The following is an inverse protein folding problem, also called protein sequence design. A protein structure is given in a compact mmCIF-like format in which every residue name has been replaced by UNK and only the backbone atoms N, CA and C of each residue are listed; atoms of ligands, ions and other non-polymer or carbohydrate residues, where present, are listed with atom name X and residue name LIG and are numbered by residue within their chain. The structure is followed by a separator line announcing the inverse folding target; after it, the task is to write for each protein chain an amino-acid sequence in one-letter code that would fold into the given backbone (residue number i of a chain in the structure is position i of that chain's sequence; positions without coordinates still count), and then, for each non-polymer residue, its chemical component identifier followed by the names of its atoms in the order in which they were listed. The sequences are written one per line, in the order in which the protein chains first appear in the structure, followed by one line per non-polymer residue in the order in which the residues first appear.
data_IF_188657908334
#
_entry.id   IF_188657908334
#
_cell.length_a   1.000
_cell.length_b   1.000
_cell.length_c   1.000
_cell.angle_alpha   90.00
_cell.angle_beta   90.00
_cell.angle_gamma   90.00
#
_symmetry.space_group_name_H-M   'P 1'
#
loop_
_entity.id
_entity.type
_entity.pdbx_description
1 polymer ?
#
# COMPACT_ATOMS: atom_id res chain seq x y z
N UNK A 1 -23.66 44.66 -38.71
CA UNK A 1 -23.52 44.31 -40.52
C UNK A 1 -22.79 42.87 -39.97
N UNK A 2 -23.67 41.69 -40.10
CA UNK A 2 -23.32 40.78 -40.25
C UNK A 2 -22.62 40.15 -41.25
N UNK A 3 -22.43 38.57 -41.58
CA UNK A 3 -22.39 37.44 -41.15
C UNK A 3 -21.84 36.82 -40.40
N UNK A 4 -22.58 35.43 -39.34
CA UNK A 4 -22.35 33.90 -39.84
C UNK A 4 -21.30 33.51 -40.75
N UNK A 5 -20.99 32.06 -40.59
CA UNK A 5 -21.16 31.23 -38.98
C UNK A 5 -19.81 30.05 -39.35
N UNK A 6 -19.96 28.77 -38.85
CA UNK A 6 -20.52 28.31 -37.55
C UNK A 6 -19.81 27.46 -36.68
N UNK A 7 -20.29 26.73 -35.86
CA UNK A 7 -19.75 25.64 -35.37
C UNK A 7 -18.76 24.51 -35.57
N UNK A 8 -18.39 24.38 -34.00
CA UNK A 8 -18.35 23.13 -33.54
C UNK A 8 -18.06 23.01 -31.84
N UNK A 9 -18.82 22.63 -31.18
CA UNK A 9 -19.02 22.83 -29.95
C UNK A 9 -18.32 21.20 -29.49
N UNK A 10 -17.83 20.97 -28.14
CA UNK A 10 -18.12 19.24 -28.12
C UNK A 10 -17.94 19.58 -26.26
N UNK A 11 -19.03 19.34 -25.70
CA UNK A 11 -19.59 19.32 -24.56
C UNK A 11 -18.89 18.41 -23.69
N UNK A 12 -17.74 18.28 -22.58
CA UNK A 12 -18.00 17.47 -21.68
C UNK A 12 -18.66 17.72 -20.83
N UNK A 13 -19.47 16.71 -20.70
CA UNK A 13 -20.83 17.31 -19.56
C UNK A 13 -20.32 15.82 -18.51
N UNK A 14 -19.63 16.58 -17.31
CA UNK A 14 -19.50 15.08 -15.67
C UNK A 14 -21.26 14.47 -15.74
N UNK A 15 -21.58 13.88 -16.11
CA UNK A 15 -23.22 13.63 -15.20
C UNK A 15 -22.96 12.78 -13.83
N UNK A 16 -23.40 14.33 -13.05
CA UNK A 16 -23.59 13.66 -11.67
C UNK A 16 -24.87 12.81 -11.24
N UNK A 17 -25.00 11.37 -10.86
CA UNK A 17 -26.19 10.69 -10.90
C UNK A 17 -26.47 10.59 -9.30
N UNK A 18 -27.42 11.41 -9.01
CA UNK A 18 -28.33 10.48 -7.92
C UNK A 18 -29.08 9.97 -7.83
N UNK A 19 -28.86 8.88 -6.70
CA UNK A 19 -29.56 7.89 -6.34
C UNK A 19 -30.69 7.96 -5.17
N UNK A 20 -31.65 8.05 -5.50
CA UNK A 20 -32.98 8.47 -4.47
C UNK A 20 -33.37 7.22 -4.13
N UNK A 21 -33.45 7.23 -3.01
CA UNK A 21 -33.67 5.31 -2.07
C UNK A 21 -35.19 5.76 -2.06
N UNK A 22 -35.78 4.91 -3.42
CA UNK A 22 -37.42 4.75 -3.63
C UNK A 22 -37.85 3.95 -2.76
N UNK A 23 -38.89 4.13 -1.60
CA UNK A 23 -39.40 2.78 -0.87
C UNK A 23 -40.96 2.91 -1.18
N UNK A 24 -41.19 1.48 -1.97
CA UNK A 24 -42.85 0.96 -2.21
C UNK A 24 -43.94 1.18 -1.10
N UNK A 25 -44.68 1.77 -1.23
CA UNK A 25 -45.55 1.54 -0.23
C UNK A 25 -46.94 0.81 -1.40
N UNK A 26 -47.81 -0.29 -0.45
CA UNK A 26 -48.31 -0.77 -1.30
C UNK A 26 -49.71 -0.59 -1.61
N UNK A 27 -50.44 -1.01 -2.61
CA UNK A 27 -51.70 -1.86 -2.89
C UNK A 27 -52.27 -1.69 -3.88
N UNK A 28 -52.67 -3.12 -4.29
CA UNK A 28 -53.26 -3.18 -5.58
C UNK A 28 -53.69 -4.11 -6.96
N UNK A 29 -53.89 -5.66 -6.59
CA UNK A 29 -54.33 -6.29 -7.52
C UNK A 29 -54.52 -6.01 -9.14
N UNK A 30 -53.83 -6.96 -9.82
CA UNK A 30 -54.65 -8.11 -10.74
C UNK A 30 -54.28 -9.09 -11.93
N UNK A 31 -54.35 -10.61 -11.60
CA UNK A 31 -54.87 -11.16 -12.63
C UNK A 31 -53.42 -11.43 -13.63
N UNK A 32 -52.89 -12.87 -13.51
CA UNK A 32 -53.25 -13.57 -14.69
C UNK A 32 -51.84 -13.95 -15.95
N UNK A 33 -51.83 -15.19 -15.96
CA UNK A 33 -51.20 -15.95 -17.50
C UNK A 33 -49.99 -16.23 -17.80
N UNK A 34 -50.17 -17.54 -18.43
CA UNK A 34 -48.99 -18.04 -19.26
C UNK A 34 -47.78 -18.29 -18.81
N UNK A 35 -47.25 -19.45 -18.17
CA UNK A 35 -47.16 -21.27 -18.49
C UNK A 35 -46.29 -21.33 -19.81
N UNK A 36 -45.38 -22.38 -19.29
CA UNK A 36 -44.42 -23.74 -20.07
C UNK A 36 -43.98 -23.21 -22.14
N UNK A 37 -42.86 -23.14 -22.12
CA UNK A 37 -42.37 -24.61 -22.98
C UNK A 37 -40.90 -25.07 -21.83
N UNK A 38 -40.97 -26.52 -21.83
CA UNK A 38 -39.78 -26.83 -21.71
C UNK A 38 -39.08 -28.13 -22.20
N UNK A 39 -37.41 -28.20 -22.63
CA UNK A 39 -36.99 -29.48 -23.40
C UNK A 39 -37.73 -30.51 -24.44
N UNK A 40 -37.10 -30.11 -25.36
CA UNK A 40 -36.34 -31.34 -26.18
C UNK A 40 -35.42 -31.36 -26.88
N UNK A 41 -33.98 -31.94 -26.62
CA UNK A 41 -33.74 -32.98 -27.67
C UNK A 41 -31.93 -33.27 -26.66
N UNK A 42 -31.65 -34.34 -26.20
CA UNK A 42 -30.74 -35.02 -25.47
C UNK A 42 -29.62 -35.23 -26.46
N UNK A 43 -28.21 -35.09 -25.99
CA UNK A 43 -26.62 -35.94 -26.54
C UNK A 43 -26.49 -36.93 -27.79
N UNK A 44 -25.56 -36.50 -28.13
CA UNK A 44 -24.80 -37.53 -29.15
C UNK A 44 -22.94 -37.12 -29.00
N UNK A 45 -22.19 -37.98 -28.35
CA UNK A 45 -20.62 -38.41 -28.74
C UNK A 45 -19.59 -37.58 -28.40
N UNK A 46 -18.70 -38.12 -27.34
CA UNK A 46 -17.65 -37.24 -26.59
C UNK A 46 -16.66 -37.78 -27.44
N UNK A 47 -15.61 -36.58 -27.66
CA UNK A 47 -14.01 -37.19 -28.64
C UNK A 47 -12.80 -36.40 -28.45
N UNK A 48 -11.57 -36.24 -27.11
CA UNK A 48 -10.34 -35.61 -27.53
C UNK A 48 -10.21 -34.38 -27.87
N UNK A 49 -9.56 -34.10 -26.69
CA UNK A 49 -8.46 -33.15 -26.58
C UNK A 49 -7.27 -32.48 -28.40
N UNK A 50 -7.00 -31.50 -28.39
CA UNK A 50 -5.98 -30.75 -28.41
C UNK A 50 -5.85 -29.10 -29.00
N UNK A 51 -6.06 -28.10 -28.59
CA UNK A 51 -5.77 -27.00 -28.80
C UNK A 51 -3.94 -26.38 -29.16
N UNK A 52 -3.56 -26.10 -30.24
CA UNK A 52 -2.09 -25.89 -30.28
C UNK A 52 -2.55 -24.03 -30.73
N UNK A 53 -1.28 -23.09 -29.71
CA UNK A 53 -0.65 -22.18 -30.10
C UNK A 53 -1.51 -21.01 -30.26
N UNK A 54 -1.91 -20.21 -29.60
CA UNK A 54 -1.90 -18.77 -29.89
C UNK A 54 -1.60 -17.79 -29.05
N UNK A 55 -0.37 -16.69 -29.87
CA UNK A 55 0.95 -16.23 -29.46
C UNK A 55 0.90 -15.17 -28.55
N UNK A 56 1.76 -15.27 -27.58
CA UNK A 56 1.41 -14.32 -26.44
C UNK A 56 2.34 -13.30 -26.81
N UNK A 57 1.12 -12.05 -27.38
CA UNK A 57 1.45 -10.79 -27.22
C UNK A 57 2.04 -9.93 -25.95
N UNK A 58 2.84 -9.45 -25.88
CA UNK A 58 3.50 -8.65 -24.34
C UNK A 58 2.91 -8.25 -24.43
N UNK A 59 1.92 -7.55 -23.77
CA UNK A 59 1.60 -6.36 -23.01
C UNK A 59 2.30 -5.35 -22.32
N UNK A 60 2.97 -4.77 -22.91
CA UNK A 60 3.79 -3.58 -22.33
C UNK A 60 2.89 -2.67 -21.54
N UNK A 61 2.60 -2.39 -20.11
CA UNK A 61 1.57 -1.63 -19.23
C UNK A 61 2.87 -0.63 -18.81
N UNK A 62 2.18 0.62 -19.56
CA UNK A 62 2.94 1.64 -19.24
C UNK A 62 2.31 2.19 -18.00
N UNK A 63 3.57 3.45 -17.73
CA UNK A 63 3.24 3.84 -15.74
C UNK A 63 1.53 4.82 -16.22
N UNK A 64 1.43 5.36 -17.47
CA UNK A 64 -0.16 5.67 -17.65
C UNK A 64 -1.01 4.52 -18.48
N UNK A 65 -0.95 3.20 -17.97
CA UNK A 65 -2.06 2.37 -18.29
C UNK A 65 -3.10 2.50 -18.12
N UNK A 66 -4.57 3.14 -18.85
CA UNK A 66 -5.21 3.08 -18.29
C UNK A 66 -5.88 1.87 -17.84
N UNK A 67 -5.95 1.83 -16.25
CA UNK A 67 -6.81 0.51 -15.64
C UNK A 67 -8.00 0.44 -16.11
N UNK A 68 -8.22 -0.76 -16.98
CA UNK A 68 -9.78 -1.20 -16.82
C UNK A 68 -10.79 -1.01 -15.94
N UNK A 69 -11.42 -0.20 -16.28
CA UNK A 69 -12.16 -0.05 -14.93
C UNK A 69 -13.63 -0.73 -14.35
N UNK A 70 -13.73 -1.45 -13.73
CA UNK A 70 -14.60 -2.13 -12.79
C UNK A 70 -16.16 -1.75 -12.87
N UNK A 71 -16.98 -2.26 -13.28
CA UNK A 71 -18.90 -1.42 -13.15
C UNK A 71 -18.91 -2.55 -11.38
N UNK A 72 -19.34 -2.08 -10.13
CA UNK A 72 -19.48 -2.66 -9.39
C UNK A 72 -20.95 -2.24 -9.67
N UNK A 73 -21.95 -3.54 -9.44
CA UNK A 73 -23.39 -3.74 -9.42
C UNK A 73 -23.78 -4.59 -7.97
N UNK A 74 -24.59 -3.70 -7.20
CA UNK A 74 -24.90 -4.75 -6.46
C UNK A 74 -26.43 -4.69 -6.09
N UNK A 75 -27.11 -5.95 -6.24
CA UNK A 75 -28.77 -6.53 -6.17
C UNK A 75 -29.13 -6.82 -4.59
N UNK A 76 -30.01 -6.45 -4.43
CA UNK A 76 -31.32 -7.05 -3.70
C UNK A 76 -30.08 -6.64 -1.60
N UNK A 77 -29.04 -5.91 -1.41
CA UNK A 77 -28.20 -6.02 -0.43
C UNK A 77 -29.19 -5.80 0.68
N UNK A 78 -29.83 -6.84 1.42
CA UNK A 78 -30.28 -6.94 3.17
C UNK A 78 -29.33 -7.30 3.87
N UNK A 79 -29.26 -6.51 5.45
CA UNK A 79 -27.90 -6.29 6.50
C UNK A 79 -28.97 -6.49 7.50
N UNK A 80 -28.84 -7.44 8.31
CA UNK A 80 -29.67 -7.67 9.30
C UNK A 80 -28.79 -8.15 10.59
N UNK A 81 -28.97 -7.89 11.82
CA UNK A 81 -28.29 -8.24 13.37
C UNK A 81 -28.96 -9.21 13.75
N UNK A 82 -28.34 -10.01 13.73
CA UNK A 82 -28.25 -11.50 14.74
C UNK A 82 -27.95 -11.13 16.12
N UNK A 83 -29.30 -11.00 17.03
CA UNK A 83 -29.81 -11.24 18.46
C UNK A 83 -29.02 -12.71 18.83
N UNK A 84 -28.02 -12.47 20.21
CA UNK A 84 -28.29 -13.69 20.95
C UNK A 84 -29.18 -13.95 21.82
N UNK A 85 -30.41 -12.62 21.92
CA UNK A 85 -31.46 -12.88 22.56
C UNK A 85 -32.77 -12.41 21.76
N UNK A 86 -33.13 -13.15 21.28
CA UNK A 86 -34.48 -13.30 20.85
C UNK A 86 -35.80 -12.55 20.99
N UNK A 87 -35.92 -12.36 22.52
CA UNK A 87 -36.66 -11.90 23.21
C UNK A 87 -36.94 -10.76 24.31
N UNK A 88 -35.33 -9.69 23.68
CA UNK A 88 -35.22 -8.74 24.08
C UNK A 88 -34.62 -7.84 23.36
N UNK A 89 -34.44 -7.95 21.65
CA UNK A 89 -34.08 -7.27 21.02
C UNK A 89 -34.35 -7.66 19.55
N UNK A 90 -35.62 -7.41 18.79
CA UNK A 90 -35.63 -8.12 17.80
C UNK A 90 -34.95 -7.74 16.50
N UNK A 91 -34.61 -8.66 15.39
CA UNK A 91 -33.75 -8.26 14.68
C UNK A 91 -33.75 -6.97 14.01
N UNK A 92 -33.15 -6.16 13.93
CA UNK A 92 -32.96 -5.00 13.22
C UNK A 92 -32.43 -5.06 11.92
N UNK A 93 -33.37 -4.86 10.73
CA UNK A 93 -32.80 -4.60 9.38
C UNK A 93 -32.27 -3.30 9.49
N UNK A 94 -31.18 -3.19 8.90
CA UNK A 94 -29.94 -1.97 8.99
C UNK A 94 -30.10 -1.86 7.36
N UNK A 95 -30.44 -2.84 6.35
CA UNK A 95 -30.58 -2.58 4.85
C UNK A 95 -31.42 -2.72 4.52
N UNK A 96 -32.30 -2.46 3.68
CA UNK A 96 -33.95 -3.24 3.13
C UNK A 96 -33.70 -3.64 1.65
N UNK A 97 -33.11 -4.21 1.31
CA UNK A 97 -32.60 -4.98 0.17
C UNK A 97 -32.78 -3.29 -0.86
N UNK A 98 -31.25 -2.85 -1.02
CA UNK A 98 -30.96 -1.83 -1.55
C UNK A 98 -30.10 -2.41 -2.78
N UNK A 99 -30.25 -2.23 -4.45
CA UNK A 99 -29.95 -2.31 -5.22
C UNK A 99 -29.00 -1.41 -6.03
N UNK A 100 -28.37 -1.07 -6.72
CA UNK A 100 -27.50 -0.05 -7.33
C UNK A 100 -26.63 -0.16 -7.80
N UNK A 101 -25.73 0.38 -8.75
CA UNK A 101 -24.02 0.76 -9.71
C UNK A 101 -23.54 1.61 -9.22
N UNK A 102 -21.84 1.33 -9.40
CA UNK A 102 -20.85 2.28 -9.32
C UNK A 102 -20.09 2.29 -10.55
N UNK A 103 -20.60 2.80 -11.76
CA UNK A 103 -19.48 3.07 -12.99
C UNK A 103 -18.20 3.28 -12.94
N UNK A 104 -17.24 3.09 -13.48
CA UNK A 104 -16.03 3.38 -14.06
C UNK A 104 -15.89 4.96 -14.03
N UNK A 105 -14.82 5.66 -13.84
CA UNK A 105 -14.50 6.51 -13.94
C UNK A 105 -15.48 8.10 -13.47
N UNK A 106 -16.10 7.48 -13.08
CA UNK A 106 -17.37 8.22 -12.30
C UNK A 106 -17.61 8.83 -10.56
N UNK A 107 -17.41 9.69 -10.68
CA UNK A 107 -17.60 10.29 -8.67
C UNK A 107 -19.43 10.09 -8.49
N UNK A 108 -19.53 9.19 -7.70
CA UNK A 108 -20.64 8.59 -7.00
C UNK A 108 -20.64 9.02 -5.57
N UNK A 109 -21.88 10.10 -5.50
CA UNK A 109 -22.26 10.27 -4.24
C UNK A 109 -23.26 9.34 -3.01
N UNK A 110 -23.14 9.37 -2.12
CA UNK A 110 -23.88 8.34 -1.66
C UNK A 110 -25.03 9.33 -0.41
N UNK A 111 -25.66 9.89 -0.66
CA UNK A 111 -26.67 10.76 0.24
C UNK A 111 -27.77 9.86 1.22
N UNK A 112 -28.24 10.95 1.81
CA UNK A 112 -29.39 10.25 2.94
C UNK A 112 -29.20 11.09 4.61
N UNK A 113 -30.21 11.01 5.23
CA UNK A 113 -30.28 11.43 6.52
C UNK A 113 -29.79 10.33 7.76
N UNK A 114 -29.11 10.53 8.48
CA UNK A 114 -28.18 10.26 9.60
C UNK A 114 -28.83 8.86 10.27
N UNK A 115 -28.51 7.39 9.85
CA UNK A 115 -28.76 6.44 10.55
C UNK A 115 -29.31 5.60 9.68
N UNK A 116 -29.58 6.20 8.03
CA UNK A 116 -30.45 5.66 6.96
C UNK A 116 -29.33 4.07 6.56
N UNK A 117 -27.98 4.13 7.43
CA UNK A 117 -26.72 2.71 6.63
C UNK A 117 -26.15 2.92 5.73
N UNK A 118 -26.11 4.16 5.33
CA UNK A 118 -24.70 4.72 4.08
C UNK A 118 -23.59 3.92 4.67
N UNK A 119 -23.40 4.37 5.83
CA UNK A 119 -21.60 4.23 6.60
C UNK A 119 -22.05 2.16 6.47
N UNK A 120 -22.60 1.08 6.69
CA UNK A 120 -23.14 0.25 6.64
C UNK A 120 -23.03 -0.20 5.24
N UNK A 121 -23.88 0.47 4.05
CA UNK A 121 -23.54 -0.39 2.64
C UNK A 121 -22.16 -0.04 2.57
N UNK A 122 -21.13 1.14 2.53
CA UNK A 122 -20.00 1.04 2.28
C UNK A 122 -19.28 0.23 2.66
N UNK A 123 -19.62 -0.28 3.92
CA UNK A 123 -18.71 -1.65 4.53
C UNK A 123 -18.87 -2.70 4.20
N UNK A 124 -20.11 -3.15 3.66
CA UNK A 124 -20.53 -4.21 3.04
C UNK A 124 -19.94 -3.96 1.55
N UNK A 125 -19.92 -2.79 1.31
CA UNK A 125 -19.01 -3.10 -0.69
C UNK A 125 -17.87 -3.25 -0.33
N UNK A 126 -17.35 -2.92 0.82
CA UNK A 126 -15.62 -2.58 0.87
C UNK A 126 -15.32 -4.39 2.00
N UNK A 127 -16.22 -5.41 1.94
CA UNK A 127 -15.90 -6.61 2.57
C UNK A 127 -15.46 -6.55 4.16
N UNK A 128 -15.55 -5.17 4.64
CA UNK A 128 -15.81 -5.03 5.62
C UNK A 128 -16.58 -5.46 7.23
N UNK A 129 -16.74 -6.55 6.59
CA UNK A 129 -17.94 -7.16 7.71
C UNK A 129 -17.47 -8.18 8.29
N UNK A 130 -17.28 -7.61 9.64
CA UNK A 130 -16.53 -9.13 10.41
C UNK A 130 -15.86 -8.31 11.62
N UNK A 131 -15.90 -6.99 12.52
CA UNK A 131 -15.39 -6.39 13.76
C UNK A 131 -15.44 -8.09 14.80
N UNK A 132 -15.19 -9.07 14.77
CA UNK A 132 -14.65 -10.21 16.02
C UNK A 132 -16.20 -10.15 16.44
N UNK A 133 -17.04 -9.87 17.00
CA UNK A 133 -17.91 -9.82 17.78
C UNK A 133 -19.74 -9.93 17.37
N UNK A 134 -19.74 -9.15 15.98
CA UNK A 134 -21.16 -8.93 15.34
C UNK A 134 -21.17 -9.92 14.61
N UNK A 135 -22.31 -11.11 15.04
CA UNK A 135 -23.04 -11.85 13.98
C UNK A 135 -23.89 -10.89 13.30
N UNK A 136 -23.51 -10.50 11.93
CA UNK A 136 -24.50 -9.93 10.63
C UNK A 136 -24.98 -10.95 9.51
N UNK A 137 -26.04 -10.95 9.41
CA UNK A 137 -26.49 -11.81 8.15
C UNK A 137 -26.68 -11.03 7.07
N UNK A 138 -26.11 -11.41 5.96
CA UNK A 138 -25.63 -10.50 5.12
C UNK A 138 -26.37 -11.55 3.90
N UNK A 139 -27.65 -11.11 3.30
CA UNK A 139 -28.37 -11.13 1.70
C UNK A 139 -28.41 -10.41 0.58
N UNK A 140 -28.08 -10.70 -0.50
CA UNK A 140 -27.83 -10.35 -1.77
C UNK A 140 -26.65 -10.19 -2.66
N UNK A 141 -26.53 -9.80 -3.57
CA UNK A 141 -25.30 -10.02 -5.03
C UNK A 141 -24.60 -9.26 -4.75
N UNK A 142 -23.69 -9.29 -4.97
CA UNK A 142 -22.46 -8.43 -5.30
C UNK A 142 -21.93 -8.58 -7.08
N UNK A 143 -21.61 -8.05 -7.85
CA UNK A 143 -21.43 -8.60 -9.57
C UNK A 143 -20.33 -7.35 -9.57
N UNK A 144 -19.20 -7.71 -10.39
CA UNK A 144 -18.66 -6.54 -10.95
C UNK A 144 -17.83 -7.68 -12.41
N UNK A 145 -17.94 -6.66 -13.46
CA UNK A 145 -18.46 -6.50 -14.95
C UNK A 145 -18.99 -7.16 -15.19
N UNK A 146 -20.43 -8.17 -14.61
CA UNK A 146 -21.56 -8.90 -14.99
C UNK A 146 -20.83 -9.94 -14.29
N UNK A 147 -20.20 -10.50 -13.82
CA UNK A 147 -19.99 -11.62 -12.89
C UNK A 147 -20.00 -11.77 -11.81
N UNK A 148 -20.91 -13.05 -11.39
CA UNK A 148 -21.05 -12.94 -9.41
C UNK A 148 -19.91 -13.11 -9.07
N UNK A 149 -19.26 -12.06 -8.16
CA UNK A 149 -18.61 -12.01 -7.12
C UNK A 149 -19.08 -12.29 -5.65
N UNK A 150 -18.27 -13.88 -5.17
CA UNK A 150 -18.67 -13.78 -3.55
C UNK A 150 -18.48 -12.80 -2.65
N UNK A 151 -19.06 -11.88 -2.23
CA UNK A 151 -18.86 -10.39 -1.24
C UNK A 151 -17.77 -10.74 -0.32
N UNK A 152 -17.20 -12.18 -0.14
CA UNK A 152 -16.43 -12.26 0.62
C UNK A 152 -14.92 -12.40 0.00
N UNK A 153 -15.03 -12.68 -1.30
CA UNK A 153 -13.19 -13.08 -2.12
C UNK A 153 -13.52 -12.03 -3.23
N UNK A 154 -11.99 -11.92 -3.66
CA UNK A 154 -10.90 -11.69 -4.70
C UNK A 154 -10.56 -10.28 -5.14
N UNK A 155 -11.78 -9.34 -5.62
CA UNK A 155 -11.50 -8.53 -6.39
C UNK A 155 -11.03 -6.94 -5.29
N UNK A 156 -12.02 -6.90 -3.53
CA UNK A 156 -11.55 -6.15 -2.85
C UNK A 156 -9.99 -6.51 -2.03
N UNK A 157 -9.76 -7.90 -2.00
CA UNK A 157 -8.53 -7.80 -1.68
C UNK A 157 -7.54 -7.52 -2.46
N UNK A 158 -7.62 -7.39 -3.81
CA UNK A 158 -7.12 -6.74 -4.87
C UNK A 158 -6.33 -5.34 -4.80
N UNK A 159 -7.61 -4.84 -4.33
CA UNK A 159 -7.61 -3.25 -4.10
C UNK A 159 -6.73 -3.23 -2.43
N UNK A 160 -6.93 -4.55 -1.35
CA UNK A 160 -6.02 -3.96 -0.25
C UNK A 160 -4.77 -4.48 -0.51
N UNK A 161 -4.04 -5.51 -1.30
CA UNK A 161 -2.84 -5.45 -1.65
C UNK A 161 -1.93 -4.63 -2.01
N UNK A 162 -2.63 -3.81 -3.25
CA UNK A 162 -1.78 -2.83 -3.16
C UNK A 162 -1.89 -1.49 -2.28
N UNK A 163 -3.40 -1.20 -1.55
CA UNK A 163 -3.60 -0.37 -1.01
C UNK A 163 -2.25 -0.31 0.55
N UNK A 164 -2.31 -1.78 1.07
CA UNK A 164 -1.09 -1.99 2.19
C UNK A 164 0.01 -1.78 1.63
N UNK A 165 0.34 -2.40 0.99
CA UNK A 165 1.75 -2.45 -0.06
C UNK A 165 2.47 -1.03 -0.35
N UNK A 166 1.72 -0.12 -0.53
CA UNK A 166 1.69 1.43 -0.57
C UNK A 166 1.92 2.09 0.55
N UNK A 167 1.02 1.60 1.59
CA UNK A 167 1.17 1.96 3.67
C UNK A 167 2.16 1.95 3.66
N UNK A 168 2.69 0.09 3.61
CA UNK A 168 4.10 0.07 4.09
C UNK A 168 5.17 0.29 3.43
N UNK A 169 4.90 0.69 1.76
CA UNK A 169 6.41 2.04 1.23
C UNK A 169 6.02 3.28 1.99
N UNK A 170 5.05 4.22 1.84
CA UNK A 170 4.97 5.31 2.37
C UNK A 170 5.58 5.17 4.25
N UNK A 171 5.59 4.85 4.69
CA UNK A 171 6.19 4.48 6.18
C UNK A 171 7.45 4.13 6.58
N UNK A 172 8.04 3.12 5.66
CA UNK A 172 9.42 3.06 5.12
C UNK A 172 9.84 4.48 4.49
N UNK A 173 9.77 4.62 3.72
CA UNK A 173 9.95 6.29 2.71
C UNK A 173 10.13 7.11 3.84
N UNK A 174 9.08 7.31 4.66
CA UNK A 174 8.57 8.36 5.32
C UNK A 174 10.30 8.39 7.12
N UNK A 175 9.96 7.31 7.35
CA UNK A 175 11.07 7.07 8.39
C UNK A 175 12.20 7.19 7.94
N UNK A 176 12.77 6.46 6.64
CA UNK A 176 14.26 7.31 5.95
C UNK A 176 14.05 7.92 6.01
N UNK A 177 14.03 9.03 5.52
CA UNK A 177 13.54 10.33 5.13
C UNK A 177 13.31 11.44 6.23
N UNK A 178 12.92 10.88 7.20
CA UNK A 178 12.55 12.14 8.43
C UNK A 178 14.18 11.58 9.30
N UNK A 179 14.69 10.74 9.56
CA UNK A 179 15.51 10.32 10.25
C UNK A 179 17.01 10.86 9.62
N UNK A 180 17.10 10.37 8.08
CA UNK A 180 18.75 10.59 7.79
C UNK A 180 18.38 12.24 7.83
N UNK A 181 17.29 12.99 7.25
CA UNK A 181 17.22 14.38 7.79
C UNK A 181 17.69 14.79 8.80
N UNK A 182 17.46 14.20 10.01
CA UNK A 182 18.06 14.82 11.76
C UNK A 182 19.33 14.64 11.33
N UNK A 183 19.99 13.46 11.16
CA UNK A 183 20.85 13.67 11.44
C UNK A 183 22.04 13.91 10.79
N UNK A 184 21.51 14.09 9.55
CA UNK A 184 22.42 14.94 8.47
C UNK A 184 22.59 16.37 8.79
N UNK A 185 21.47 17.24 9.78
CA UNK A 185 21.52 18.28 9.59
C UNK A 185 22.04 18.70 10.92
N UNK A 186 22.31 17.80 11.87
CA UNK A 186 22.75 17.63 12.84
C UNK A 186 24.47 17.44 13.34
N UNK A 187 24.89 16.57 12.50
CA UNK A 187 26.01 16.18 12.91
C UNK A 187 27.64 17.16 11.99
N UNK A 188 27.71 17.75 10.78
CA UNK A 188 28.04 18.82 10.72
C UNK A 188 28.07 19.74 11.69
N UNK A 189 26.79 20.33 12.62
CA UNK A 189 27.25 21.25 13.54
C UNK A 189 28.25 20.69 15.25
N UNK A 190 27.64 19.02 14.98
CA UNK A 190 28.83 18.51 16.63
C UNK A 190 30.14 18.33 15.81
N UNK A 191 30.65 18.46 14.65
CA UNK A 191 31.57 18.23 14.10
C UNK A 191 33.24 19.11 14.64
N UNK A 192 32.73 20.09 14.65
CA UNK A 192 33.80 21.16 15.07
C UNK A 192 34.29 21.19 16.89
N UNK A 193 32.72 20.71 17.54
CA UNK A 193 32.79 20.22 19.02
C UNK A 193 33.56 19.40 18.91
N UNK A 194 33.68 18.16 18.58
CA UNK A 194 34.23 16.78 18.36
C UNK A 194 35.93 17.24 17.96
N UNK A 195 36.16 18.07 16.89
CA UNK A 195 37.44 18.59 16.84
C UNK A 195 38.24 19.26 17.67
N UNK A 196 37.51 20.19 18.11
CA UNK A 196 38.01 20.64 19.39
C UNK A 196 38.07 19.84 20.33
N UNK A 197 37.96 18.96 20.98
CA UNK A 197 37.95 18.41 22.12
C UNK A 197 38.64 17.05 21.54
N UNK A 198 38.91 16.48 20.80
CA UNK A 198 39.16 15.58 20.15
C UNK A 198 41.58 16.29 20.09
N UNK A 199 41.66 17.60 19.65
CA UNK A 199 42.90 18.33 19.83
C UNK A 199 43.27 18.36 21.38
N UNK A 200 42.26 19.08 21.72
CA UNK A 200 42.78 18.55 23.62
C UNK A 200 42.80 17.31 23.93
N UNK A 201 42.81 16.40 23.34
CA UNK A 201 43.31 14.99 23.78
C UNK A 201 42.33 14.82 24.99
N UNK A 202 40.74 15.21 24.79
CA UNK A 202 39.85 14.55 26.03
C UNK A 202 39.22 13.17 25.75
N UNK A 203 38.91 12.88 25.16
CA UNK A 203 38.41 11.38 24.32
C UNK A 203 38.91 10.93 22.83
N UNK A 204 39.06 9.51 22.51
CA UNK A 204 38.82 9.25 20.92
C UNK A 204 38.01 9.08 20.61
N UNK A 205 38.25 8.62 18.84
CA UNK A 205 37.05 8.63 17.95
C UNK A 205 36.17 8.00 18.23
N UNK A 206 36.79 7.09 18.75
CA UNK A 206 36.28 5.46 18.99
C UNK A 206 34.90 5.52 19.95
N UNK A 207 35.18 6.40 21.80
CA UNK A 207 34.37 6.58 22.74
C UNK A 207 33.39 7.41 22.43
N UNK A 208 33.02 8.38 21.20
CA UNK A 208 32.56 9.27 20.71
C UNK A 208 31.30 8.42 19.66
N UNK A 209 31.80 8.20 18.90
CA UNK A 209 30.87 7.25 17.85
C UNK A 209 30.19 6.34 18.45
N UNK A 210 30.66 5.70 19.91
CA UNK A 210 29.81 4.45 20.71
C UNK A 210 28.42 5.27 21.32
N UNK A 211 29.40 5.82 21.91
CA UNK A 211 28.40 7.99 22.72
C UNK A 211 27.09 7.94 21.96
N UNK A 212 27.17 8.59 21.01
CA UNK A 212 26.69 9.02 20.19
C UNK A 212 25.83 7.88 19.16
N UNK A 213 26.69 6.80 18.93
CA UNK A 213 25.52 5.58 18.20
C UNK A 213 24.47 4.91 19.47
N UNK A 214 25.03 5.47 20.93
CA UNK A 214 23.73 4.76 21.43
C UNK A 214 22.46 5.87 21.69
N UNK A 215 22.93 7.44 22.05
CA UNK A 215 21.78 8.04 22.18
C UNK A 215 20.89 8.78 20.44
N UNK A 216 21.62 8.21 19.11
CA UNK A 216 21.04 7.66 18.47
C UNK A 216 20.01 6.57 18.02
N UNK A 217 20.46 4.99 19.08
CA UNK A 217 19.87 4.16 18.71
C UNK A 217 18.65 3.98 19.57
N UNK A 218 18.36 4.99 20.90
CA UNK A 218 17.43 5.51 21.51
C UNK A 218 16.59 6.23 21.26
N UNK A 219 16.87 7.22 20.64
CA UNK A 219 15.88 8.38 19.66
C UNK A 219 15.53 7.96 18.75
N UNK A 220 15.99 7.26 17.40
CA UNK A 220 15.55 6.29 16.86
C UNK A 220 14.04 5.23 17.23
N UNK A 221 14.56 4.54 18.23
CA UNK A 221 13.64 3.39 18.98
C UNK A 221 12.48 3.95 19.05
N UNK A 222 13.00 5.11 19.88
CA UNK A 222 11.32 5.79 19.99
C UNK A 222 10.32 6.58 18.89
N UNK A 223 11.32 7.52 18.24
CA UNK A 223 10.69 7.96 16.63
C UNK A 223 10.14 6.70 15.86
N UNK A 224 10.54 6.00 16.05
CA UNK A 224 10.04 4.57 14.90
C UNK A 224 8.76 4.17 16.00
N UNK A 225 9.16 3.84 17.25
CA UNK A 225 7.91 3.27 18.15
C UNK A 225 6.46 3.83 18.21
N UNK A 226 6.43 5.45 18.37
CA UNK A 226 5.33 6.41 18.05
C UNK A 226 5.16 6.28 16.69
N UNK A 227 5.73 6.51 15.92
CA UNK A 227 5.25 6.52 14.27
C UNK A 227 4.64 5.14 13.73
N UNK A 228 5.19 3.82 14.62
CA UNK A 228 5.22 2.63 13.89
C UNK A 228 3.45 2.43 14.76
N UNK A 229 3.26 2.84 16.27
CA UNK A 229 2.19 2.08 17.02
C UNK A 229 1.05 3.10 16.05
N UNK A 230 0.86 4.34 16.09
CA UNK A 230 0.11 5.13 15.40
C UNK A 230 -0.55 3.94 14.27
N UNK A 231 0.30 3.84 13.24
CA UNK A 231 0.21 3.57 11.40
C UNK A 231 -0.11 2.08 11.64
N UNK A 232 0.44 1.72 13.00
CA UNK A 232 -0.25 -0.14 12.67
C UNK A 232 -1.70 -0.70 13.07
N UNK A 233 -2.54 0.53 14.30
CA UNK A 233 -3.65 0.68 14.45
C UNK A 233 -4.35 1.13 13.84
N UNK A 234 -3.94 1.93 12.94
CA UNK A 234 -4.81 2.50 12.08
C UNK A 234 -5.10 2.27 10.73
N UNK A 235 -3.96 1.13 10.21
CA UNK A 235 -4.13 0.61 8.75
C UNK A 235 -4.45 -0.77 8.99
N UNK A 236 -4.41 -1.32 9.97
CA UNK A 236 -4.41 -2.82 10.20
C UNK A 236 -3.79 -3.41 9.80
N UNK A 237 -2.68 -3.93 9.68
CA UNK A 237 -1.30 -4.95 9.16
C UNK A 237 -1.71 -6.21 9.67
N UNK A 238 -1.60 -7.01 9.15
CA UNK A 238 -1.23 -8.82 9.66
C UNK A 238 -0.52 -8.84 10.00
N UNK A 239 0.79 -8.21 9.80
CA UNK A 239 2.30 -8.94 9.96
C UNK A 239 2.75 -8.22 11.98
N UNK A 240 3.07 -9.03 12.63
CA UNK A 240 3.58 -8.81 13.73
C UNK A 240 4.14 -7.77 13.72
N UNK A 241 3.65 -6.83 14.93
CA UNK A 241 3.77 -5.70 15.09
C UNK A 241 5.52 -5.39 15.59
N UNK A 242 6.26 -6.61 16.04
CA UNK A 242 7.67 -6.42 16.72
C UNK A 242 8.39 -6.64 15.46
N UNK A 243 8.42 -7.38 14.58
CA UNK A 243 8.79 -7.49 13.26
C UNK A 243 8.78 -6.42 12.06
N UNK A 244 7.49 -5.82 12.13
CA UNK A 244 7.93 -4.09 11.33
C UNK A 244 8.31 -3.68 11.79
N UNK A 245 8.49 -3.88 13.41
CA UNK A 245 9.01 -2.24 14.34
C UNK A 245 10.67 -2.81 13.85
N UNK A 246 11.14 -3.72 14.10
CA UNK A 246 12.56 -4.63 13.91
C UNK A 246 12.75 -3.62 12.30
N UNK A 247 12.45 -3.82 11.31
CA UNK A 247 12.66 -3.87 10.04
C UNK A 247 12.76 -2.05 9.63
N UNK A 248 11.88 -1.10 10.72
CA UNK A 248 11.59 -0.10 10.58
C UNK A 248 13.06 0.74 11.13
N UNK A 249 13.07 0.15 12.37
CA UNK A 249 14.33 0.55 13.33
C UNK A 249 16.13 -0.01 12.45
N UNK A 250 15.75 -1.23 11.57
CA UNK A 250 17.32 -1.12 10.84
C UNK A 250 17.30 -0.52 9.88
N UNK A 251 16.17 -0.05 9.48
CA UNK A 251 16.28 0.84 8.01
C UNK A 251 16.62 2.17 8.48
N UNK A 252 15.86 2.53 9.29
CA UNK A 252 16.57 3.89 10.25
C UNK A 252 17.96 3.86 10.76
N UNK A 253 18.60 3.13 11.45
CA UNK A 253 19.99 3.53 11.27
C UNK A 253 20.45 3.23 10.04
N UNK A 254 20.14 2.19 8.96
CA UNK A 254 21.08 2.09 7.72
C UNK A 254 21.12 3.48 7.29
N UNK A 255 19.95 4.15 7.49
CA UNK A 255 19.63 5.72 6.65
C UNK A 255 20.09 6.76 7.61
N UNK A 256 20.55 6.56 8.73
CA UNK A 256 21.34 7.61 9.65
C UNK A 256 22.53 7.43 9.03
N UNK A 257 22.90 5.91 8.83
CA UNK A 257 24.51 5.65 8.81
C UNK A 257 24.69 6.40 6.96
N UNK A 258 24.06 6.61 6.73
CA UNK A 258 24.13 7.11 5.14
C UNK A 258 24.29 8.48 5.14
N UNK A 259 23.58 9.32 6.31
CA UNK A 259 23.15 10.45 6.41
C UNK A 259 24.54 11.30 7.21
N UNK A 260 25.19 10.85 8.55
CA UNK A 260 26.35 11.02 9.14
C UNK A 260 27.52 10.91 8.32
N UNK A 261 27.36 9.75 6.99
CA UNK A 261 27.97 9.85 6.03
C UNK A 261 28.54 11.06 5.41
N UNK A 262 27.55 11.10 4.45
CA UNK A 262 27.76 12.84 3.81
C UNK A 262 27.69 13.64 5.07
N UNK A 263 27.11 13.83 6.12
CA UNK A 263 27.86 15.06 7.16
C UNK A 263 29.09 14.63 7.23
N UNK A 264 30.00 13.68 7.01
CA UNK A 264 30.78 13.81 7.50
C UNK A 264 32.01 14.06 6.51
N UNK A 265 31.39 14.19 5.12
CA UNK A 265 32.03 14.21 3.51
C UNK A 265 32.06 16.01 3.48
N UNK A 266 30.69 16.41 3.82
CA UNK A 266 30.42 18.00 3.65
C UNK A 266 30.62 18.82 4.78
N UNK A 267 31.03 19.95 4.40
CA UNK A 267 31.02 21.10 5.84
C UNK A 267 29.81 21.87 5.91
N UNK A 268 29.23 22.52 5.11
CA UNK A 268 28.07 23.38 5.31
C UNK A 268 26.77 22.46 5.52
N UNK A 269 26.12 22.53 6.63
CA UNK A 269 24.72 22.36 6.84
C UNK A 269 23.75 22.25 5.35
N UNK A 270 23.91 23.30 4.62
CA UNK A 270 22.87 23.80 3.89
C UNK A 270 23.05 22.51 2.46
N UNK A 271 24.52 22.71 2.01
CA UNK A 271 25.03 21.68 0.90
C UNK A 271 24.54 20.29 1.51
N UNK A 272 24.76 20.29 2.52
CA UNK A 272 24.31 19.03 2.98
C UNK A 272 22.98 18.53 2.69
N UNK A 273 21.93 19.04 2.89
CA UNK A 273 20.43 19.07 2.99
C UNK A 273 20.22 19.12 1.76
N UNK A 274 20.65 19.96 0.33
CA UNK A 274 20.16 19.50 -0.82
C UNK A 274 21.13 18.22 -1.45
N UNK A 275 21.82 18.02 -1.23
CA UNK A 275 22.81 16.81 -1.50
C UNK A 275 21.48 14.87 -0.85
N UNK A 276 20.62 15.24 0.16
CA UNK A 276 19.55 14.53 0.50
C UNK A 276 18.66 13.97 -0.61
N UNK A 277 17.82 14.72 -1.31
CA UNK A 277 17.19 14.38 -2.63
C UNK A 277 17.94 13.54 -3.77
N UNK A 278 19.26 14.10 -4.00
CA UNK A 278 19.60 13.05 -4.52
C UNK A 278 20.17 11.78 -4.24
N UNK A 279 20.39 11.49 -3.57
CA UNK A 279 20.50 9.71 -2.72
C UNK A 279 19.46 9.07 -2.12
N UNK A 280 18.27 9.84 -2.36
CA UNK A 280 16.98 9.30 -1.68
C UNK A 280 16.05 8.59 -3.11
N UNK A 281 16.19 9.52 -4.06
CA UNK A 281 15.09 9.30 -5.18
C UNK A 281 15.58 8.24 -5.70
N UNK A 282 17.02 8.21 -6.32
CA UNK A 282 17.17 6.69 -6.68
C UNK A 282 16.66 5.75 -5.47
N UNK A 283 16.65 5.86 -4.34
CA UNK A 283 15.95 4.52 -3.58
C UNK A 283 15.17 4.55 -3.76
N UNK A 284 14.11 5.71 -3.24
CA UNK A 284 12.33 5.47 -4.00
C UNK A 284 12.10 4.89 -5.48
N UNK A 285 12.58 5.23 -6.56
CA UNK A 285 12.87 4.59 -7.93
C UNK A 285 12.85 2.77 -7.99
N UNK A 286 14.19 2.47 -7.16
CA UNK A 286 14.71 0.93 -7.15
C UNK A 286 14.25 0.01 -6.05
N UNK A 287 13.28 1.02 -5.39
CA UNK A 287 12.29 0.21 -4.14
C UNK A 287 11.06 -1.32 -4.15
N UNK A 288 10.98 -0.64 -5.90
CA UNK A 288 9.55 -1.53 -6.42
C UNK A 288 8.78 -0.74 -5.98
N UNK A 289 8.34 -0.16 -4.93
CA UNK A 289 7.19 1.13 -5.23
C UNK A 289 6.50 1.64 -6.57
N UNK A 290 7.51 2.90 -7.03
CA UNK A 290 7.02 3.62 -8.18
C UNK A 290 7.34 2.70 -9.83
N UNK A 291 8.36 1.71 -9.75
CA UNK A 291 8.58 0.99 -10.67
C UNK A 291 8.80 -0.39 -10.37
N UNK A 292 8.03 -1.60 -10.89
CA UNK A 292 8.36 -2.87 -10.05
C UNK A 292 9.70 -3.90 -10.49
N UNK A 293 10.53 -4.26 -9.84
CA UNK A 293 11.86 -4.44 -10.09
C UNK A 293 11.84 -5.37 -11.81
N UNK A 294 10.83 -5.88 -11.61
CA UNK A 294 10.96 -7.07 -12.83
C UNK A 294 11.52 -5.85 -14.57
N UNK A 295 10.62 -4.20 -14.62
CA UNK A 295 10.83 -3.48 -15.40
C UNK A 295 12.30 -2.90 -15.51
N UNK A 296 12.96 -3.01 -14.06
CA UNK A 296 14.59 -2.35 -14.66
C UNK A 296 15.33 -2.68 -15.69
N UNK A 297 15.80 -1.95 -16.56
CA UNK A 297 16.21 -2.56 -17.42
C UNK A 297 18.04 -3.10 -16.72
N UNK A 298 18.49 -4.07 -17.43
CA UNK A 298 19.70 -5.26 -16.83
C UNK A 298 21.02 -4.38 -16.52
N UNK A 299 21.41 -2.64 -17.01
CA UNK A 299 22.32 -2.26 -17.11
C UNK A 299 22.15 -1.18 -15.55
N UNK A 300 20.44 -1.12 -15.31
CA UNK A 300 20.70 -0.36 -13.84
C UNK A 300 20.33 -1.35 -12.30
N UNK A 301 19.85 -2.74 -12.79
CA UNK A 301 19.29 -3.55 -12.18
C UNK A 301 20.58 -3.63 -10.86
N UNK A 302 21.87 -3.58 -10.62
CA UNK A 302 23.07 -3.47 -10.12
C UNK A 302 22.48 -2.72 -8.63
N UNK A 303 21.98 -1.17 -9.01
CA UNK A 303 21.57 -0.29 -8.51
C UNK A 303 21.01 -0.53 -6.99
N UNK A 304 19.80 -1.55 -7.57
CA UNK A 304 18.69 -1.82 -6.00
C UNK A 304 18.98 -2.69 -5.14
N UNK A 305 20.76 -2.66 -5.65
CA UNK A 305 21.41 -3.71 -4.44
C UNK A 305 21.95 -2.13 -2.98
N UNK A 306 22.38 -1.44 -3.84
CA UNK A 306 23.13 -0.49 -2.67
C UNK A 306 21.54 0.38 -2.11
N UNK A 307 20.27 -0.18 -2.47
CA UNK A 307 19.62 1.09 -1.92
C UNK A 307 18.91 0.23 -0.40
N UNK A 308 19.14 0.84 0.91
CA UNK A 308 18.51 0.17 1.98
C UNK A 308 17.09 -0.30 2.11
N UNK A 309 16.50 0.77 1.24
CA UNK A 309 14.95 0.99 1.31
C UNK A 309 14.16 -0.33 0.34
N UNK A 310 15.20 -0.97 -0.55
CA UNK A 310 14.40 -1.65 -1.53
C UNK A 310 14.28 -3.17 -0.33
N UNK A 311 15.77 -3.92 0.26
CA UNK A 311 15.85 -4.86 1.04
C UNK A 311 14.66 -4.37 2.21
N UNK A 312 14.11 -2.96 2.81
CA UNK A 312 13.29 -3.31 3.58
C UNK A 312 11.42 -3.67 3.07
N UNK A 313 11.69 -2.87 2.06
CA UNK A 313 10.11 -2.89 1.47
C UNK A 313 10.13 -4.22 1.03
N UNK A 314 11.20 -5.54 0.43
CA UNK A 314 10.68 -6.33 0.28
C UNK A 314 10.62 -7.58 1.68
N UNK A 315 11.23 -6.97 2.78
CA UNK A 315 11.19 -7.81 3.99
C UNK A 315 9.72 -7.20 4.35
N UNK A 316 8.98 -6.25 4.49
CA UNK A 316 8.18 -6.19 4.96
C UNK A 316 6.85 -6.56 4.40
N UNK A 317 6.49 -6.69 2.67
CA UNK A 317 6.10 -7.15 1.79
C UNK A 317 5.83 -8.59 2.00
N UNK A 318 7.00 -9.41 2.18
CA UNK A 318 7.17 -11.07 2.45
C UNK A 318 6.12 -11.62 4.26
N UNK A 319 6.57 -10.30 4.98
CA UNK A 319 5.43 -10.52 6.53
C UNK A 319 4.38 -10.18 6.51
N UNK A 320 4.19 -8.82 5.43
CA UNK A 320 2.38 -8.87 5.65
C UNK A 320 2.24 -9.73 4.62
N UNK A 321 2.34 -9.82 3.55
CA UNK A 321 1.56 -11.07 2.24
C UNK A 321 1.57 -12.62 2.24
N UNK A 322 2.87 -13.13 2.85
CA UNK A 322 3.32 -14.29 3.07
C UNK A 322 2.76 -15.25 1.85
N UNK A 323 1.84 -15.88 2.55
CA UNK A 323 1.05 -16.96 1.81
C UNK A 323 -0.06 -16.14 0.95
N UNK A 324 -0.40 -15.30 0.31
CA UNK A 324 -1.40 -14.72 -0.57
C UNK A 324 -2.14 -15.51 -1.59
N UNK A 325 -3.43 -15.52 -1.64
CA UNK A 325 -4.23 -16.55 -1.78
C UNK A 325 -4.95 -15.94 -3.15
N UNK A 326 -4.30 -14.95 -3.81
CA UNK A 326 -4.92 -13.78 -4.68
C UNK A 326 -3.76 -14.24 -5.93
N UNK A 327 -3.78 -14.53 -7.09
CA UNK A 327 -2.92 -13.95 -8.50
C UNK A 327 -2.38 -12.83 -8.23
N UNK A 328 -3.42 -11.79 -8.49
CA UNK A 328 -2.71 -10.33 -8.23
C UNK A 328 -1.84 -9.76 -6.93
N UNK A 329 -1.88 -10.35 -6.24
CA UNK A 329 -1.04 -10.50 -5.08
C UNK A 329 0.15 -11.43 -5.38
N UNK A 330 0.27 -12.46 -5.85
CA UNK A 330 1.34 -13.16 -6.22
C UNK A 330 2.40 -12.26 -7.36
N UNK A 331 1.60 -12.27 -8.25
CA UNK A 331 2.08 -10.63 -9.16
C UNK A 331 2.67 -9.73 -9.09
N UNK A 332 2.30 -9.04 -7.43
CA UNK A 332 3.08 -7.73 -7.40
C UNK A 332 4.14 -8.32 -6.42
N UNK A 333 4.11 -9.22 -5.56
CA UNK A 333 5.74 -9.95 -4.86
C UNK A 333 6.34 -10.46 -5.89
N UNK A 334 6.04 -11.40 -6.96
CA UNK A 334 6.69 -11.54 -8.21
C UNK A 334 7.50 -10.64 -8.84
N UNK A 335 7.02 -9.69 -9.18
CA UNK A 335 7.35 -8.17 -9.88
C UNK A 335 8.13 -7.16 -9.35
N UNK A 336 8.46 -7.87 -7.94
CA UNK A 336 9.20 -6.67 -6.86
C UNK A 336 10.17 -7.62 -6.49
N UNK A 337 10.31 -8.98 -6.73
CA UNK A 337 11.84 -10.02 -6.71
C UNK A 337 11.54 -10.02 -5.05
N UNK A 338 10.90 -10.45 -4.46
CA UNK A 338 10.43 -10.53 -3.04
C UNK A 338 10.91 -11.70 -2.28
N UNK A 339 10.61 -13.16 -3.47
CA UNK A 339 11.29 -14.26 -3.49
C UNK A 339 12.66 -14.24 -3.78
N UNK A 340 13.12 -13.12 -4.29
CA UNK A 340 14.64 -13.54 -4.90
C UNK A 340 15.61 -14.48 -4.31
N UNK A 341 15.55 -13.90 -2.29
CA UNK A 341 16.35 -14.06 -1.98
C UNK A 341 15.47 -15.45 -0.13
N UNK A 342 16.09 -15.52 0.34
CA UNK A 342 15.46 -16.09 1.63
C UNK A 342 15.40 -14.87 2.42
N UNK A 343 14.27 -14.82 3.67
CA UNK A 343 14.29 -13.90 4.21
C UNK A 343 15.68 -13.29 5.39
N UNK A 344 16.15 -14.19 5.82
CA UNK A 344 17.52 -14.21 6.58
C UNK A 344 18.54 -13.32 5.91
N UNK A 345 18.81 -13.12 4.20
CA UNK A 345 19.91 -12.28 3.63
C UNK A 345 19.46 -10.71 3.90
N UNK A 346 18.21 -10.39 3.44
CA UNK A 346 17.54 -9.13 3.90
C UNK A 346 18.16 -8.41 4.69
N UNK A 347 17.59 -9.52 6.27
CA UNK A 347 18.32 -8.69 7.36
C UNK A 347 19.86 -8.30 7.20
N UNK A 348 20.60 -9.68 6.77
CA UNK A 348 21.77 -9.14 6.56
C UNK A 348 22.65 -7.99 5.99
N UNK A 349 21.77 -8.21 4.66
CA UNK A 349 22.41 -7.03 3.85
C UNK A 349 22.26 -6.01 4.39
N UNK A 350 21.23 -5.57 5.04
CA UNK A 350 20.35 -3.99 5.50
C UNK A 350 21.11 -3.63 6.33
N UNK A 351 21.77 -4.63 7.53
CA UNK A 351 22.90 -4.38 8.53
C UNK A 351 24.08 -4.57 8.02
N UNK A 352 24.87 -5.14 6.81
CA UNK A 352 25.91 -4.95 6.37
C UNK A 352 25.87 -3.16 5.24
N UNK A 353 25.13 -3.23 5.10
CA UNK A 353 24.84 -1.68 4.80
C UNK A 353 25.24 -0.25 5.73
N UNK A 354 24.04 -1.02 6.63
CA UNK A 354 24.23 0.25 7.91
C UNK A 354 25.85 0.19 8.42
N UNK A 355 26.45 -0.90 8.93
CA UNK A 355 27.70 -0.74 9.22
C UNK A 355 28.86 -0.36 8.10
N UNK A 356 28.81 -0.78 7.07
CA UNK A 356 29.33 0.22 6.13
C UNK A 356 29.72 1.46 6.18
N UNK A 357 28.30 2.18 5.99
CA UNK A 357 28.34 3.71 5.80
C UNK A 357 28.94 3.61 7.09
N UNK A 358 28.45 3.54 8.34
CA UNK A 358 29.03 3.90 9.80
C UNK A 358 30.74 3.74 10.07
N UNK A 359 30.71 2.68 9.63
CA UNK A 359 32.23 2.33 9.58
C UNK A 359 33.54 3.34 9.05
N UNK A 360 32.93 3.58 7.75
CA UNK A 360 33.21 4.37 6.42
C UNK A 360 33.25 6.20 7.18
N UNK A 361 32.16 6.16 7.79
CA UNK A 361 31.95 7.68 8.66
C UNK A 361 32.97 7.59 9.64
N UNK A 362 33.16 6.84 10.51
CA UNK A 362 34.33 6.96 11.76
C UNK A 362 35.45 6.92 10.92
N UNK A 363 35.97 6.01 10.03
CA UNK A 363 37.43 6.96 9.11
C UNK A 363 37.62 7.74 8.56
N UNK A 364 36.37 8.32 8.48
CA UNK A 364 36.26 9.62 7.72
C UNK A 364 36.60 11.09 8.48
N UNK A 365 36.07 10.97 9.47
CA UNK A 365 36.20 12.14 10.93
C UNK A 365 37.42 11.06 11.33
N UNK A 366 37.72 10.06 11.77
CA UNK A 366 39.23 9.79 11.83
C UNK A 366 40.57 11.04 11.64
N UNK A 367 40.33 10.41 10.21
CA UNK A 367 41.31 11.21 9.27
C UNK A 367 40.76 12.80 9.35
N UNK A 368 40.34 13.44 8.89
CA UNK A 368 39.48 15.46 9.83
C UNK A 368 39.75 15.44 10.99
N UNK A 369 40.36 14.26 11.80
CA UNK A 369 40.58 14.67 12.99
C UNK A 369 42.14 14.18 13.45
N UNK A 370 43.45 14.14 12.76
CA UNK A 370 44.63 13.72 12.50
C UNK A 370 45.35 14.70 11.59
N UNK A 371 44.53 15.36 10.75
CA UNK A 371 45.24 16.41 9.53
C UNK A 371 44.53 17.81 10.47
#
# INVERSE_FOLDING_TARGET
MAPQESTNELNEAEATKVVDLNIPQGDGDKEDEAVDEADKVSATATATMKTPNSIMMKKTSSIFSTRDGHTLEFDNIKLSTQSKNHEKNPPKQILKGISGNFPPKTLTAVMGPSGSGKTSLLKILTGRIGGSNSKLDLEGEIRLDYNTVEATDIDVRREIAYASFGAIANLLISTMFGVAQSSLTEFPKDRPVFLREYSTNHYSVLPYFLAKFSIECFTILCQVLVQQLAAFFLMGFQMNFFLFLMINFLLAIASTSIGIFIGSCVEDPGVAAELMPALIVPQLLFSGFFIPTAYIPSFLRWAQYACSLTYAIRLASLYEFGDCPTSACQTLLENNGVYELPSYWYWIILFCIAAIFRLTSMVILKRKATF
#
